data_IF_333569014414
#
_entry.id   IF_333569014414
#
_cell.length_a   1.000
_cell.length_b   1.000
_cell.length_c   1.000
_cell.angle_alpha   90.00
_cell.angle_beta   90.00
_cell.angle_gamma   90.00
#
_symmetry.space_group_name_H-M   'P 1'
#
loop_
_entity.id
_entity.type
_entity.pdbx_description
1 polymer ?
#
# COMPACT_ATOMS: atom_id res chain seq x y z
N UNK A 1 -19.60 -34.52 6.52
CA UNK A 1 -19.16 -34.74 7.30
C UNK A 1 -19.08 -34.02 8.80
N UNK A 2 -20.01 -34.06 9.76
CA UNK A 2 -20.16 -32.78 11.15
C UNK A 2 -19.36 -33.72 11.83
N UNK A 3 -17.94 -33.49 12.77
CA UNK A 3 -17.77 -33.40 13.46
C UNK A 3 -17.76 -32.39 14.65
N UNK A 4 -18.80 -32.85 15.59
CA UNK A 4 -18.87 -31.97 16.60
C UNK A 4 -17.98 -31.99 17.61
N UNK A 5 -17.90 -30.57 18.60
CA UNK A 5 -17.19 -30.56 19.65
C UNK A 5 -17.95 -30.31 20.96
N UNK A 6 -17.86 -31.18 21.99
CA UNK A 6 -18.07 -31.79 23.25
C UNK A 6 -18.21 -30.57 24.21
N UNK A 7 -19.63 -30.26 24.75
CA UNK A 7 -20.00 -29.41 26.21
C UNK A 7 -19.14 -29.98 27.35
N UNK A 8 -18.30 -29.13 27.86
CA UNK A 8 -17.40 -29.66 29.06
C UNK A 8 -18.34 -28.92 30.73
N UNK A 9 -19.11 -29.90 31.01
CA UNK A 9 -19.64 -29.59 32.59
C UNK A 9 -18.47 -29.45 33.33
N UNK A 10 -17.89 -28.52 33.99
CA UNK A 10 -16.83 -28.47 35.51
C UNK A 10 -18.15 -28.57 36.46
N UNK A 11 -17.95 -29.56 37.04
CA UNK A 11 -18.59 -29.49 38.49
C UNK A 11 -18.47 -28.63 39.52
N UNK A 12 -18.79 -27.90 40.37
CA UNK A 12 -18.98 -27.21 41.70
C UNK A 12 -18.43 -28.75 42.64
N UNK A 13 -17.42 -28.49 43.13
CA UNK A 13 -17.57 -29.54 44.37
C UNK A 13 -17.69 -28.57 45.50
N UNK A 14 -18.63 -28.96 46.24
CA UNK A 14 -18.48 -28.74 47.60
C UNK A 14 -17.53 -28.78 48.99
N UNK A 15 -16.96 -28.45 49.13
CA UNK A 15 -16.19 -28.63 50.28
C UNK A 15 -17.02 -28.44 51.63
N UNK A 16 -17.44 -29.53 52.07
CA UNK A 16 -18.26 -29.67 53.50
C UNK A 16 -16.93 -29.27 54.47
N UNK A 17 -16.99 -28.52 55.38
CA UNK A 17 -16.39 -28.37 56.69
C UNK A 17 -17.49 -28.53 57.59
N UNK A 18 -16.60 -29.80 58.52
CA UNK A 18 -17.37 -30.65 59.68
C UNK A 18 -17.19 -29.54 60.82
N UNK A 19 -18.36 -28.94 61.47
CA UNK A 19 -17.85 -28.54 62.90
C UNK A 19 -18.79 -29.36 63.73
N UNK A 20 -17.79 -30.12 65.04
CA UNK A 20 -18.26 -30.35 65.91
C UNK A 20 -18.50 -29.29 66.85
N UNK A 21 -19.49 -29.96 68.02
CA UNK A 21 -20.53 -29.10 68.35
C UNK A 21 -19.45 -28.92 70.25
N UNK A 22 -19.61 -27.80 70.99
CA UNK A 22 -19.30 -27.62 72.01
C UNK A 22 -19.98 -26.37 72.60
N UNK A 23 -20.68 -26.53 73.40
CA UNK A 23 -21.89 -25.63 74.19
C UNK A 23 -20.77 -24.64 75.13
N UNK A 24 -21.18 -23.21 75.30
CA UNK A 24 -21.29 -22.85 76.74
C UNK A 24 -21.67 -21.07 76.48
N UNK A 25 -22.78 -20.80 77.19
CA UNK A 25 -23.71 -19.77 77.54
C UNK A 25 -23.31 -18.19 77.22
N UNK A 26 -24.30 -17.50 77.08
CA UNK A 26 -25.18 -16.18 75.98
C UNK A 26 -24.20 -15.26 76.72
N UNK A 27 -22.83 -14.73 76.23
CA UNK A 27 -22.70 -13.12 76.24
C UNK A 27 -23.51 -12.14 75.43
N UNK A 28 -23.99 -11.64 75.27
CA UNK A 28 -24.82 -10.63 74.72
C UNK A 28 -23.87 -9.10 74.17
N UNK A 29 -23.08 -9.83 73.30
CA UNK A 29 -22.39 -8.63 72.33
C UNK A 29 -22.88 -8.19 71.43
N UNK A 30 -23.82 -6.84 71.39
CA UNK A 30 -24.32 -6.08 70.47
C UNK A 30 -23.30 -5.76 69.04
N UNK A 31 -23.04 -6.41 68.56
CA UNK A 31 -21.99 -6.51 67.25
C UNK A 31 -22.55 -6.18 66.23
N UNK A 32 -23.29 -4.75 65.93
CA UNK A 32 -23.63 -4.56 64.58
C UNK A 32 -23.09 -5.19 63.60
N UNK A 33 -23.59 -5.81 63.02
CA UNK A 33 -23.10 -6.89 61.52
C UNK A 33 -22.96 -5.66 60.68
N UNK A 34 -21.44 -4.97 60.10
CA UNK A 34 -21.55 -4.24 59.43
C UNK A 34 -22.67 -4.91 58.08
N UNK A 35 -22.70 -3.92 57.28
CA UNK A 35 -23.94 -4.14 56.02
C UNK A 35 -22.79 -4.91 55.00
N UNK A 36 -22.25 -6.15 54.92
CA UNK A 36 -21.37 -6.96 54.20
C UNK A 36 -21.99 -7.11 52.51
N UNK A 37 -23.69 -7.34 53.05
CA UNK A 37 -24.25 -7.33 51.79
C UNK A 37 -24.54 -6.59 50.55
N UNK A 38 -24.24 -5.58 50.95
CA UNK A 38 -24.78 -4.18 49.78
C UNK A 38 -22.77 -4.79 48.70
N UNK A 39 -21.88 -4.21 49.86
CA UNK A 39 -20.34 -4.12 49.58
C UNK A 39 -19.98 -5.50 48.45
N UNK A 40 -20.19 -6.61 48.89
CA UNK A 40 -20.58 -8.19 48.06
C UNK A 40 -21.37 -8.13 46.72
N UNK A 41 -22.50 -7.52 46.75
CA UNK A 41 -23.20 -7.57 45.72
C UNK A 41 -22.65 -6.84 44.71
N UNK A 42 -22.14 -5.58 45.32
CA UNK A 42 -21.19 -4.68 43.71
C UNK A 42 -20.34 -4.93 43.48
N UNK A 43 -19.16 -5.91 44.24
CA UNK A 43 -17.93 -6.71 43.77
C UNK A 43 -18.35 -7.68 42.70
N UNK A 44 -19.28 -8.41 43.35
CA UNK A 44 -19.99 -10.22 42.73
C UNK A 44 -20.31 -9.15 41.32
N UNK A 45 -21.04 -8.07 41.42
CA UNK A 45 -21.58 -7.31 39.84
C UNK A 45 -20.20 -6.66 39.00
N UNK A 46 -19.35 -6.26 39.61
CA UNK A 46 -18.53 -5.67 38.90
C UNK A 46 -17.25 -7.18 38.49
N UNK A 47 -16.93 -7.44 38.80
CA UNK A 47 -16.92 -9.15 38.91
C UNK A 47 -17.37 -10.01 37.47
N UNK A 48 -18.41 -9.65 37.50
CA UNK A 48 -19.38 -10.28 36.27
C UNK A 48 -19.15 -9.55 35.23
N UNK A 49 -19.03 -8.29 35.35
CA UNK A 49 -18.90 -7.40 34.20
C UNK A 49 -17.80 -7.95 33.75
N UNK A 50 -16.40 -7.25 34.26
CA UNK A 50 -15.11 -7.86 33.91
C UNK A 50 -14.87 -9.26 33.20
N UNK A 51 -15.70 -10.46 34.03
CA UNK A 51 -15.37 -11.45 32.56
C UNK A 51 -16.68 -11.38 31.54
N UNK A 52 -17.75 -10.76 31.35
CA UNK A 52 -18.24 -10.86 30.02
C UNK A 52 -17.21 -9.58 29.59
N UNK A 53 -16.87 -8.57 29.99
CA UNK A 53 -15.93 -8.00 29.22
C UNK A 53 -14.68 -8.63 28.50
N UNK A 54 -13.98 -9.74 29.91
CA UNK A 54 -13.17 -10.31 29.20
C UNK A 54 -13.53 -11.57 27.49
N UNK A 55 -14.51 -12.00 27.94
CA UNK A 55 -15.40 -12.78 26.83
C UNK A 55 -15.42 -12.28 25.87
N UNK A 56 -16.19 -11.37 25.21
CA UNK A 56 -16.46 -10.43 24.84
C UNK A 56 -14.86 -9.87 23.71
N UNK A 57 -14.12 -9.54 24.58
CA UNK A 57 -12.44 -9.27 23.66
C UNK A 57 -11.90 -10.82 23.36
N UNK A 58 -11.76 -11.68 23.85
CA UNK A 58 -11.84 -12.80 23.55
C UNK A 58 -12.26 -13.63 22.24
N UNK A 59 -13.48 -13.10 21.86
CA UNK A 59 -13.93 -13.33 21.08
C UNK A 59 -14.14 -12.50 19.87
N UNK A 60 -14.07 -11.40 20.07
CA UNK A 60 -13.01 -10.31 18.77
C UNK A 60 -11.71 -10.12 18.52
N UNK A 61 -11.00 -10.74 19.66
CA UNK A 61 -9.51 -11.66 18.90
C UNK A 61 -9.66 -12.62 17.97
N UNK A 62 -10.55 -14.04 18.18
CA UNK A 62 -10.45 -14.95 17.55
C UNK A 62 -11.08 -14.10 16.19
N UNK A 63 -12.37 -13.93 15.96
CA UNK A 63 -12.73 -13.18 14.84
C UNK A 63 -11.80 -12.88 13.92
N UNK A 64 -10.91 -11.56 14.34
CA UNK A 64 -9.56 -11.07 13.66
C UNK A 64 -8.82 -11.83 13.84
N UNK A 65 -8.43 -12.83 14.37
CA UNK A 65 -7.23 -14.20 14.14
C UNK A 65 -7.76 -14.17 12.82
N UNK A 66 -9.38 -15.24 13.14
CA UNK A 66 -9.47 -15.74 11.87
C UNK A 66 -9.75 -14.98 10.39
N UNK A 67 -10.47 -13.64 10.89
CA UNK A 67 -10.09 -12.57 9.10
C UNK A 67 -8.43 -12.44 8.92
N UNK A 68 -7.92 -12.35 9.87
CA UNK A 68 -6.14 -12.25 9.06
C UNK A 68 -5.64 -13.39 8.60
N UNK A 69 -5.88 -14.32 9.18
CA UNK A 69 -5.70 -15.76 8.40
C UNK A 69 -6.50 -16.05 6.92
N UNK A 70 -7.23 -15.74 6.75
CA UNK A 70 -8.34 -15.88 5.40
C UNK A 70 -7.77 -14.19 5.12
N UNK A 71 -7.61 -13.10 5.04
CA UNK A 71 -6.57 -12.02 4.21
C UNK A 71 -5.53 -12.40 3.78
N UNK A 72 -4.82 -13.70 4.67
CA UNK A 72 -3.21 -13.95 4.48
C UNK A 72 -3.64 -14.79 3.40
N UNK A 73 -4.31 -15.77 3.30
CA UNK A 73 -4.64 -17.06 2.68
C UNK A 73 -4.67 -16.83 1.17
N UNK A 74 -5.83 -15.74 1.29
CA UNK A 74 -6.23 -15.28 -0.45
C UNK A 74 -5.09 -14.06 -0.95
N UNK A 75 -4.53 -13.52 -0.33
CA UNK A 75 -3.21 -12.75 -0.49
C UNK A 75 -1.74 -14.10 -1.18
N UNK A 76 -2.03 -14.87 -0.32
CA UNK A 76 -1.11 -16.16 -1.07
C UNK A 76 -1.14 -16.32 -2.02
N UNK A 77 -2.55 -17.23 -2.45
CA UNK A 77 -3.36 -17.35 -3.35
C UNK A 77 -2.90 -16.67 -4.95
N UNK A 78 -3.54 -14.94 -4.95
CA UNK A 78 -3.08 -14.24 -5.61
C UNK A 78 -1.82 -13.80 -6.02
N UNK A 79 -0.70 -13.79 -5.47
CA UNK A 79 0.39 -13.54 -4.88
C UNK A 79 1.05 -14.76 -6.12
N UNK A 80 0.75 -16.04 -5.63
CA UNK A 80 0.95 -17.21 -6.56
C UNK A 80 0.25 -17.09 -8.10
N UNK A 81 -0.75 -16.65 -8.21
CA UNK A 81 -1.42 -17.06 -9.40
C UNK A 81 -0.54 -15.39 -10.49
N UNK A 82 -0.32 -14.08 -9.92
CA UNK A 82 1.06 -13.27 -10.13
C UNK A 82 1.71 -14.18 -10.76
N UNK A 83 2.44 -14.77 -9.67
CA UNK A 83 3.68 -15.18 -10.25
C UNK A 83 4.15 -16.04 -11.58
N UNK A 84 2.79 -16.82 -11.37
CA UNK A 84 2.80 -18.02 -12.56
C UNK A 84 2.55 -17.48 -13.88
N UNK A 85 1.20 -16.58 -14.16
CA UNK A 85 1.22 -15.96 -15.05
C UNK A 85 2.44 -14.77 -15.34
N UNK A 86 3.31 -14.29 -14.34
CA UNK A 86 4.36 -13.39 -15.07
C UNK A 86 5.44 -14.42 -15.40
N UNK A 87 6.19 -15.70 -15.04
CA UNK A 87 6.90 -16.60 -15.28
C UNK A 87 6.66 -16.93 -16.98
N UNK A 88 5.08 -16.98 -17.30
CA UNK A 88 4.48 -17.54 -18.81
C UNK A 88 4.85 -16.40 -19.51
N UNK A 89 4.66 -14.98 -18.89
CA UNK A 89 4.70 -14.09 -20.12
C UNK A 89 7.14 -13.14 -20.20
N UNK A 90 6.89 -13.79 -18.82
CA UNK A 90 8.83 -13.55 -19.08
C UNK A 90 9.54 -14.23 -20.10
N UNK A 91 9.06 -15.69 -20.30
CA UNK A 91 9.24 -16.70 -21.29
C UNK A 91 8.77 -16.13 -22.39
N UNK A 92 7.90 -15.81 -23.07
CA UNK A 92 7.37 -15.22 -24.11
C UNK A 92 8.16 -13.83 -24.66
N UNK A 93 8.64 -13.03 -23.61
CA UNK A 93 9.17 -11.50 -23.87
C UNK A 93 10.82 -11.69 -24.08
N UNK A 94 11.68 -12.61 -23.27
CA UNK A 94 12.88 -13.57 -24.04
C UNK A 94 13.17 -14.06 -25.61
N UNK A 95 11.96 -14.60 -25.73
CA UNK A 95 12.04 -14.93 -27.19
C UNK A 95 12.00 -13.91 -28.19
N UNK A 96 10.89 -12.73 -27.67
CA UNK A 96 11.01 -11.71 -28.45
C UNK A 96 12.17 -10.67 -28.57
N UNK A 97 12.67 -10.57 -27.41
CA UNK A 97 13.69 -9.49 -27.27
C UNK A 97 15.25 -9.96 -28.43
N UNK A 98 15.85 -11.10 -28.05
CA UNK A 98 16.38 -11.85 -29.14
C UNK A 98 16.07 -11.36 -30.51
N UNK A 99 15.09 -11.56 -30.60
CA UNK A 99 14.51 -11.33 -32.52
C UNK A 99 14.97 -9.51 -32.59
N UNK A 100 14.99 -8.73 -31.74
CA UNK A 100 15.18 -7.62 -31.55
C UNK A 100 16.74 -6.78 -31.59
N UNK A 101 17.72 -7.91 -30.76
CA UNK A 101 18.52 -7.13 -30.66
C UNK A 101 19.56 -7.50 -32.20
N UNK A 102 18.85 -8.95 -32.88
CA UNK A 102 19.58 -9.14 -34.30
C UNK A 102 19.17 -7.78 -34.92
N UNK A 103 18.53 -6.80 -34.71
CA UNK A 103 18.00 -6.19 -35.91
C UNK A 103 18.65 -4.36 -35.72
N UNK A 104 19.24 -4.41 -34.37
CA UNK A 104 20.18 -3.32 -33.71
C UNK A 104 21.15 -3.41 -34.03
N UNK A 105 21.71 -4.47 -34.65
CA UNK A 105 23.38 -4.75 -34.79
C UNK A 105 23.55 -3.96 -36.45
N UNK A 106 22.53 -4.19 -36.99
CA UNK A 106 23.13 -3.40 -39.07
C UNK A 106 22.75 -1.97 -38.61
N UNK A 107 22.40 -1.25 -37.67
CA UNK A 107 22.26 -0.34 -37.47
C UNK A 107 23.81 0.81 -36.86
N UNK A 108 24.68 0.25 -36.16
CA UNK A 108 25.52 0.58 -35.44
C UNK A 108 26.82 0.98 -36.15
N UNK A 109 26.62 0.41 -37.64
CA UNK A 109 27.73 0.81 -38.72
C UNK A 109 27.23 2.16 -39.54
N UNK A 110 26.66 2.44 -39.44
CA UNK A 110 25.96 4.15 -39.79
C UNK A 110 26.49 5.10 -39.20
N UNK A 111 26.55 4.97 -38.06
CA UNK A 111 26.56 5.74 -36.66
C UNK A 111 27.96 6.28 -36.89
N UNK A 112 28.73 6.08 -37.02
CA UNK A 112 29.75 5.90 -36.87
C UNK A 112 31.16 7.14 -37.92
N UNK A 113 30.56 7.18 -38.60
CA UNK A 113 30.76 8.48 -40.00
C UNK A 113 30.58 10.09 -39.68
N UNK A 114 29.60 10.47 -38.06
CA UNK A 114 28.82 11.67 -37.84
C UNK A 114 29.00 11.99 -37.24
N UNK A 115 30.20 11.44 -36.26
CA UNK A 115 30.93 12.09 -35.35
C UNK A 115 32.06 12.85 -35.00
N UNK A 116 32.23 13.66 -36.03
CA UNK A 116 33.41 14.58 -35.57
C UNK A 116 32.73 16.16 -35.79
N UNK A 117 31.66 16.72 -35.27
CA UNK A 117 31.45 17.77 -35.48
C UNK A 117 30.42 18.30 -34.12
N UNK A 118 31.38 19.07 -33.32
CA UNK A 118 30.71 20.18 -32.05
C UNK A 118 29.58 19.45 -31.08
N UNK A 119 30.13 20.32 -30.06
CA UNK A 119 29.80 20.30 -28.79
C UNK A 119 28.66 21.30 -29.00
N UNK A 120 27.69 21.22 -27.68
CA UNK A 120 26.55 22.22 -27.54
C UNK A 120 25.15 21.89 -28.51
N UNK A 121 24.45 20.86 -27.93
CA UNK A 121 23.10 21.34 -28.54
C UNK A 121 21.99 21.35 -26.91
N UNK A 122 22.09 22.31 -27.14
CA UNK A 122 20.06 22.31 -26.20
C UNK A 122 19.33 22.38 -27.61
N UNK A 123 18.20 21.48 -27.66
CA UNK A 123 17.05 21.58 -28.59
C UNK A 123 16.03 20.54 -27.78
N UNK A 124 14.84 21.10 -28.71
CA UNK A 124 13.52 21.86 -28.23
C UNK A 124 13.48 20.89 -27.30
N UNK A 125 12.91 21.13 -26.29
CA UNK A 125 11.79 20.53 -24.49
C UNK A 125 10.61 20.01 -25.77
N UNK A 126 10.35 20.90 -26.68
CA UNK A 126 8.61 20.48 -27.06
C UNK A 126 8.51 18.95 -27.73
N UNK A 127 9.62 18.74 -28.29
CA UNK A 127 9.38 17.10 -29.00
C UNK A 127 9.69 16.24 -28.36
N UNK A 128 10.92 16.56 -27.05
CA UNK A 128 10.47 15.37 -25.63
C UNK A 128 9.41 15.24 -24.87
N UNK A 129 8.93 16.22 -25.02
CA UNK A 129 7.84 16.43 -23.70
C UNK A 129 6.50 15.90 -24.76
N UNK A 130 5.86 15.79 -25.65
CA UNK A 130 5.42 15.39 -27.04
C UNK A 130 5.64 13.93 -26.95
N UNK A 131 6.84 13.37 -26.77
CA UNK A 131 6.99 11.66 -26.38
C UNK A 131 6.78 11.08 -25.43
N UNK A 132 7.27 11.73 -24.14
CA UNK A 132 6.48 11.33 -23.05
C UNK A 132 4.88 11.62 -22.67
N UNK A 133 4.30 12.60 -22.71
CA UNK A 133 3.05 12.96 -22.74
C UNK A 133 2.34 11.68 -23.48
N UNK A 134 2.80 11.21 -24.97
CA UNK A 134 2.52 10.46 -25.61
C UNK A 134 1.97 8.57 -25.39
N UNK A 135 3.50 8.47 -24.30
CA UNK A 135 3.76 7.60 -23.72
C UNK A 135 2.71 7.08 -22.38
N UNK A 136 2.57 8.03 -21.57
CA UNK A 136 1.72 8.43 -20.52
C UNK A 136 0.19 8.13 -20.85
N UNK A 137 -0.42 8.96 -22.20
CA UNK A 137 -1.74 8.76 -22.51
C UNK A 137 -1.75 7.23 -23.18
N UNK A 138 -0.89 6.64 -23.72
CA UNK A 138 -1.27 5.29 -23.62
C UNK A 138 -1.24 4.28 -22.99
N UNK A 139 -0.95 4.35 -21.94
CA UNK A 139 -0.90 4.01 -20.75
C UNK A 139 -2.19 4.01 -19.87
N UNK A 140 -3.28 4.97 -20.61
CA UNK A 140 -4.37 5.01 -19.58
C UNK A 140 -5.57 3.98 -19.30
N UNK A 141 -5.66 3.44 -18.33
CA UNK A 141 -6.89 2.52 -18.40
C UNK A 141 -5.48 0.96 -17.88
N UNK A 142 -4.69 1.22 -18.09
CA UNK A 142 -3.84 0.48 -17.26
C UNK A 142 -4.05 0.26 -15.95
N UNK A 143 -3.44 -1.12 -15.11
CA UNK A 143 -3.83 -1.31 -13.61
C UNK A 143 -2.39 -0.70 -13.08
N UNK A 144 -2.86 -0.31 -11.68
CA UNK A 144 -2.05 -0.02 -10.80
C UNK A 144 -2.10 -1.03 -10.12
N UNK A 145 -0.58 -1.46 -9.93
CA UNK A 145 0.09 -2.60 -8.78
C UNK A 145 1.51 -2.33 -8.36
N UNK A 146 1.57 -1.77 -7.01
CA UNK A 146 2.38 -1.30 -5.90
C UNK A 146 3.75 -2.20 -6.75
N UNK A 147 5.14 -1.68 -7.35
CA UNK A 147 6.48 -2.29 -7.29
C UNK A 147 6.29 -2.51 -8.92
N UNK A 148 4.99 -2.19 -9.66
CA UNK A 148 5.47 -2.92 -11.03
C UNK A 148 6.10 -2.08 -11.80
N UNK A 149 6.63 -2.38 -13.36
CA UNK A 149 7.45 -1.60 -14.11
C UNK A 149 6.94 -1.44 -15.47
N UNK A 150 5.44 -2.20 -15.61
CA UNK A 150 4.94 -2.01 -16.98
C UNK A 150 5.13 -3.61 -17.72
N UNK A 151 4.50 -3.91 -18.71
CA UNK A 151 3.98 -2.33 -19.77
C UNK A 151 2.42 -2.25 -19.46
N UNK A 152 1.80 -3.58 -18.83
CA UNK A 152 0.42 -3.05 -18.68
C UNK A 152 0.03 -2.86 -16.94
N UNK A 153 0.98 -2.70 -16.53
CA UNK A 153 0.82 -2.77 -14.85
C UNK A 153 1.53 -1.70 -14.42
N UNK A 154 1.33 -0.23 -13.74
CA UNK A 154 2.53 0.50 -13.45
C UNK A 154 1.91 0.79 -11.92
N UNK A 155 3.11 1.12 -11.15
CA UNK A 155 3.06 2.09 -9.81
C UNK A 155 3.23 3.70 -10.03
N UNK A 156 2.86 4.40 -9.35
CA UNK A 156 3.05 6.09 -9.91
C UNK A 156 4.70 6.50 -10.17
N UNK A 157 5.77 6.13 -9.27
CA UNK A 157 7.09 6.26 -9.60
C UNK A 157 7.55 5.72 -10.88
N UNK A 158 7.39 4.43 -10.83
CA UNK A 158 7.64 3.38 -12.31
C UNK A 158 7.18 3.86 -13.86
N UNK A 159 6.06 4.48 -13.25
CA UNK A 159 5.08 4.75 -14.93
C UNK A 159 5.66 6.16 -15.23
N UNK A 160 5.99 7.30 -14.37
CA UNK A 160 6.89 8.38 -14.44
C UNK A 160 8.46 7.88 -15.58
N UNK A 161 8.89 7.34 -14.48
CA UNK A 161 10.33 6.99 -15.08
C UNK A 161 10.35 6.11 -16.38
N UNK A 162 9.48 5.14 -16.71
CA UNK A 162 9.17 4.80 -18.18
C UNK A 162 9.16 5.59 -19.23
N UNK A 163 8.20 6.93 -18.99
CA UNK A 163 7.93 7.61 -20.07
C UNK A 163 9.11 8.57 -20.32
N UNK A 164 9.60 9.25 -19.08
CA UNK A 164 11.08 9.53 -19.39
C UNK A 164 11.87 8.85 -19.92
N UNK A 165 11.74 7.94 -19.75
CA UNK A 165 13.29 6.53 -20.07
C UNK A 165 12.90 6.72 -21.93
N UNK A 166 11.84 6.88 -22.34
CA UNK A 166 11.20 7.02 -23.62
C UNK A 166 12.14 8.54 -24.60
N UNK A 167 12.46 9.09 -23.85
CA UNK A 167 13.60 10.32 -23.80
C UNK A 167 15.03 10.56 -23.84
N UNK A 168 15.53 9.46 -22.95
CA UNK A 168 16.66 9.09 -22.23
C UNK A 168 17.24 9.63 -21.22
N UNK A 169 16.08 10.03 -20.28
CA UNK A 169 16.32 10.41 -19.18
C UNK A 169 15.71 9.71 -18.05
N UNK A 170 17.30 9.07 -17.19
CA UNK A 170 17.20 7.99 -16.43
C UNK A 170 16.68 8.87 -15.36
N UNK A 171 15.33 8.49 -14.69
CA UNK A 171 14.90 8.65 -13.17
C UNK A 171 14.86 7.62 -12.36
N UNK A 172 15.27 8.31 -11.32
CA UNK A 172 15.27 7.13 -9.26
C UNK A 172 14.12 6.37 -9.41
N UNK A 173 14.22 5.07 -8.97
CA UNK A 173 12.63 4.15 -9.14
C UNK A 173 12.00 4.56 -8.04
N UNK A 174 12.16 5.45 -6.85
CA UNK A 174 11.36 5.17 -6.35
C UNK A 174 10.30 7.49 -6.27
N UNK A 175 9.28 7.72 -5.69
CA UNK A 175 8.87 9.06 -6.13
C UNK A 175 9.54 9.86 -4.82
N UNK A 176 10.03 9.49 -3.76
CA UNK A 176 10.97 10.25 -2.86
C UNK A 176 11.64 10.85 -3.66
N UNK A 177 12.84 10.17 -4.10
CA UNK A 177 14.10 10.48 -4.89
C UNK A 177 13.82 11.13 -5.98
N UNK A 178 12.32 11.31 -7.02
CA UNK A 178 12.28 11.92 -8.16
C UNK A 178 11.59 13.19 -8.04
N UNK A 179 11.04 13.58 -6.60
CA UNK A 179 10.33 14.82 -6.18
C UNK A 179 12.38 15.57 -6.21
N UNK A 180 13.18 14.94 -6.40
CA UNK A 180 14.47 15.92 -6.06
C UNK A 180 15.05 15.67 -7.67
N UNK A 181 14.61 15.01 -7.98
CA UNK A 181 15.50 15.33 -9.55
C UNK A 181 15.18 15.95 -10.63
N UNK A 182 16.03 17.61 -10.86
CA UNK A 182 15.78 18.99 -12.04
C UNK A 182 15.81 19.56 -10.93
N UNK A 183 15.46 20.92 -11.75
CA UNK A 183 15.05 22.17 -11.00
C UNK A 183 13.68 22.24 -10.38
N UNK A 184 13.47 22.73 -9.21
CA UNK A 184 12.50 22.77 -8.37
C UNK A 184 11.61 24.16 -9.23
N UNK A 185 9.97 23.89 -9.15
CA UNK A 185 9.09 24.87 -10.07
C UNK A 185 8.08 25.69 -8.56
N UNK A 186 7.93 26.31 -9.05
CA UNK A 186 6.78 26.87 -7.85
C UNK A 186 5.62 26.31 -8.54
N UNK A 187 4.71 25.99 -8.09
CA UNK A 187 2.91 25.41 -8.76
C UNK A 187 2.62 26.53 -9.86
N UNK A 188 3.06 27.92 -9.89
CA UNK A 188 2.04 28.97 -10.43
C UNK A 188 3.11 28.88 -11.96
N UNK A 189 3.93 27.87 -12.23
CA UNK A 189 4.66 28.03 -13.48
C UNK A 189 5.13 26.91 -13.85
N UNK A 190 4.28 25.75 -13.33
CA UNK A 190 4.36 24.57 -14.19
C UNK A 190 3.66 24.55 -15.57
N UNK A 191 4.55 24.09 -16.17
CA UNK A 191 4.39 23.44 -17.73
C UNK A 191 4.17 22.18 -17.92
N UNK A 192 3.51 21.45 -19.04
CA UNK A 192 3.23 20.37 -19.72
C UNK A 192 4.89 19.40 -19.71
N UNK A 193 4.80 18.51 -18.89
CA UNK A 193 5.92 17.29 -18.84
C UNK A 193 6.70 17.57 -17.26
N UNK A 194 6.07 18.52 -16.29
CA UNK A 194 6.25 19.25 -15.03
C UNK A 194 6.16 17.50 -14.37
N UNK A 195 7.11 16.89 -13.35
CA UNK A 195 7.34 15.66 -12.91
C UNK A 195 6.25 16.34 -11.02
N UNK A 196 5.02 16.24 -10.98
CA UNK A 196 4.55 16.85 -9.90
C UNK A 196 4.99 15.46 -8.81
N UNK A 197 4.50 16.13 -7.50
CA UNK A 197 4.42 15.59 -6.32
C UNK A 197 4.01 15.41 -5.22
N UNK A 198 3.48 14.52 -4.47
CA UNK A 198 2.91 14.78 -2.98
C UNK A 198 3.44 14.28 -2.26
N UNK A 199 3.21 15.19 -0.96
CA UNK A 199 4.01 14.80 0.13
C UNK A 199 5.28 15.97 0.11
N UNK A 200 6.25 15.88 1.31
CA UNK A 200 7.27 16.45 1.00
C UNK A 200 8.26 16.05 0.38
N UNK A 201 9.24 17.02 0.14
CA UNK A 201 10.68 16.88 -1.38
C UNK A 201 11.39 15.93 -0.62
N UNK A 202 11.73 14.80 -0.92
CA UNK A 202 12.70 13.88 -0.81
C UNK A 202 12.29 12.99 -0.14
N UNK A 203 10.84 13.18 0.69
CA UNK A 203 10.06 12.40 1.11
C UNK A 203 8.28 12.26 0.50
N UNK A 204 8.04 12.34 -1.10
CA UNK A 204 7.29 12.23 -1.44
C UNK A 204 6.89 11.07 -1.80
N UNK A 205 5.13 10.80 -1.29
CA UNK A 205 4.44 9.32 -1.33
C UNK A 205 4.12 8.96 -2.80
N UNK A 206 4.02 9.90 -3.71
CA UNK A 206 3.50 9.92 -4.83
C UNK A 206 3.65 10.69 -5.90
N UNK A 207 3.44 10.65 -6.94
CA UNK A 207 4.14 11.15 -7.90
C UNK A 207 3.19 11.24 -9.56
N UNK A 208 3.03 12.28 -10.46
CA UNK A 208 2.70 12.04 -11.56
C UNK A 208 3.52 13.01 -13.03
N UNK A 209 2.93 13.08 -14.12
CA UNK A 209 3.35 14.17 -14.93
C UNK A 209 2.24 15.42 -15.40
N UNK A 210 2.55 16.61 -15.16
CA UNK A 210 1.80 17.57 -15.56
C UNK A 210 1.39 17.47 -17.11
N UNK A 211 0.01 17.86 -17.41
CA UNK A 211 -0.30 17.38 -19.12
C UNK A 211 -1.42 18.36 -19.89
N UNK A 212 -1.27 19.88 -18.69
CA UNK A 212 -1.60 21.02 -18.51
C UNK A 212 -2.81 21.57 -18.62
N UNK A 213 -3.64 22.16 -18.57
CA UNK A 213 -5.33 22.84 -18.75
C UNK A 213 -5.84 22.10 -16.49
N UNK A 214 -4.56 22.66 -15.99
CA UNK A 214 -5.17 22.19 -14.65
C UNK A 214 -4.46 20.57 -14.36
N UNK A 215 -4.29 19.85 -15.39
CA UNK A 215 -4.78 18.03 -15.34
C UNK A 215 -3.30 17.64 -15.40
N UNK A 216 -3.30 16.44 -14.69
CA UNK A 216 -1.98 15.74 -14.79
C UNK A 216 -2.20 14.45 -14.88
N UNK A 217 -1.44 13.47 -15.28
CA UNK A 217 -1.42 11.57 -15.48
C UNK A 217 -0.85 11.11 -14.48
N UNK A 218 -1.35 10.19 -13.80
CA UNK A 218 -0.43 9.47 -12.51
C UNK A 218 -0.89 7.92 -12.86
N UNK A 219 0.10 6.63 -11.85
CA UNK A 219 -0.64 5.37 -11.56
C UNK A 219 -1.24 6.18 -10.55
N UNK A 220 -3.06 5.73 -10.19
CA UNK A 220 -3.54 6.75 -9.11
C UNK A 220 -2.83 5.60 -7.83
N UNK A 221 -3.92 4.36 -8.02
CA UNK A 221 -4.02 3.55 -6.96
C UNK A 221 -4.77 2.31 -7.75
N UNK A 222 -4.88 1.07 -6.57
CA UNK A 222 -5.29 -0.04 -7.20
C UNK A 222 -6.81 -0.12 -7.70
N UNK A 223 -7.69 0.73 -7.23
CA UNK A 223 -8.95 0.93 -7.69
C UNK A 223 -9.43 2.00 -9.15
N UNK A 224 -8.09 2.79 -9.19
CA UNK A 224 -8.14 3.55 -10.75
C UNK A 224 -7.32 3.31 -11.77
N UNK A 225 -6.33 2.84 -11.42
CA UNK A 225 -4.81 2.46 -12.37
C UNK A 225 -4.61 3.47 -12.75
N UNK A 226 -4.14 3.85 -14.27
CA UNK A 226 -3.59 4.89 -14.66
C UNK A 226 -4.46 5.37 -15.16
N UNK A 227 -4.67 7.08 -15.19
CA UNK A 227 -5.64 8.04 -14.95
C UNK A 227 -4.96 9.49 -15.28
N UNK A 228 -6.01 10.29 -16.06
CA UNK A 228 -6.07 12.16 -15.69
C UNK A 228 -6.90 12.26 -15.05
N UNK A 229 -6.10 13.11 -14.08
CA UNK A 229 -6.88 14.04 -13.00
C UNK A 229 -6.92 15.68 -12.77
N UNK A 230 -7.64 16.00 -12.68
CA UNK A 230 -7.86 17.85 -11.92
C UNK A 230 -7.03 17.99 -10.75
N UNK A 231 -6.01 18.99 -11.01
CA UNK A 231 -5.08 19.39 -9.95
C UNK A 231 -6.18 20.15 -8.91
N UNK A 232 -7.04 20.32 -9.05
CA UNK A 232 -8.46 20.82 -8.17
C UNK A 232 -8.70 20.07 -7.20
N UNK A 233 -8.76 19.17 -7.31
CA UNK A 233 -9.53 18.02 -6.66
C UNK A 233 -8.75 17.45 -6.05
N UNK A 234 -7.14 17.11 -6.22
CA UNK A 234 -5.95 16.81 -5.42
C UNK A 234 -5.11 17.46 -5.78
N UNK A 235 -4.46 18.48 -5.36
CA UNK A 235 -3.41 19.60 -5.60
C UNK A 235 -2.21 18.95 -5.26
N UNK A 236 -1.22 18.88 -5.95
CA UNK A 236 -0.12 18.78 -5.34
C UNK A 236 1.07 19.45 -4.77
N UNK A 237 2.20 19.08 -3.85
CA UNK A 237 2.54 20.17 -3.09
C UNK A 237 3.62 20.33 -3.60
N UNK A 238 4.46 20.03 -4.52
CA UNK A 238 5.29 20.88 -5.71
C UNK A 238 5.40 19.92 -6.46
N UNK A 239 6.28 20.53 -7.91
CA UNK A 239 6.95 20.00 -8.45
C UNK A 239 8.58 20.06 -9.57
N UNK A 240 8.97 19.45 -9.97
CA UNK A 240 10.56 19.41 -10.49
C UNK A 240 10.43 19.25 -11.91
N UNK A 241 11.37 20.08 -13.02
CA UNK A 241 11.37 19.95 -14.15
C UNK A 241 12.88 19.63 -14.70
N UNK A 242 12.96 18.37 -15.58
CA UNK A 242 13.82 17.69 -16.02
C UNK A 242 13.96 17.44 -17.46
N UNK A 243 13.11 18.47 -17.95
CA UNK A 243 13.39 18.75 -19.42
C UNK A 243 13.18 20.16 -19.70
#
# INVERSE_FOLDING_TARGET
MRAGVAGGVLSMAAAGASATANAAEPVTQTIELPTLTGDLADQLAQSADATQLAAANYELDAERDAAAAAAAKEAKKDLAEAKKKAEAKKKAEEARRAAAEAAASRSTERATLSASASVSVSAPASGSVATVISFLKAQVGDAYVLGATGPNAWDCSSLVQAAFKQVGVDLPRVSQDQSMVGTDIPLSQIQVGDILYWGGKGSAYHVGVYIGNGQYLDAANPSKGVVIQDLSGYPASGAVRVL
#
